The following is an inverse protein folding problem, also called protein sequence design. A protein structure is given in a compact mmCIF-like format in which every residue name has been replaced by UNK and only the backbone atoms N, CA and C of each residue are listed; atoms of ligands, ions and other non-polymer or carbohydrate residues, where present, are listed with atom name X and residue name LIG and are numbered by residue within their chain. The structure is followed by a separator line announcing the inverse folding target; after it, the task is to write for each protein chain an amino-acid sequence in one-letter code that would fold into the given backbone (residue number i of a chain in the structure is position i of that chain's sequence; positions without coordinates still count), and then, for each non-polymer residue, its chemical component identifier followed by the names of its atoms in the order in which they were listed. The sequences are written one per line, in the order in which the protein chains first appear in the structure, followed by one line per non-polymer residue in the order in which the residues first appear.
data_IF_452401250294
#
_entry.id   IF_452401250294
#
_cell.length_a   1.000
_cell.length_b   1.000
_cell.length_c   1.000
_cell.angle_alpha   90.00
_cell.angle_beta   90.00
_cell.angle_gamma   90.00
#
_symmetry.space_group_name_H-M   'P 1'
#
loop_
_entity.id
_entity.type
_entity.pdbx_description
1 polymer ?
#
# COMPACT_ATOMS: atom_id res chain seq x y z
N UNK A 1 50.03 60.62 28.87
CA UNK A 1 49.84 59.36 28.24
C UNK A 1 48.83 58.55 28.54
N UNK A 2 47.81 58.63 27.92
CA UNK A 2 46.09 57.84 28.79
C UNK A 2 46.33 56.68 27.48
N UNK A 3 46.31 55.41 28.03
CA UNK A 3 46.28 54.29 27.23
C UNK A 3 44.43 53.89 27.23
N UNK A 4 44.00 53.78 26.24
CA UNK A 4 42.45 53.42 25.86
C UNK A 4 42.60 51.81 25.70
N UNK A 5 41.88 51.20 26.78
CA UNK A 5 41.90 49.78 26.39
C UNK A 5 40.68 49.30 25.43
N UNK A 6 40.54 49.08 24.29
CA UNK A 6 39.82 48.14 23.81
C UNK A 6 39.19 46.68 23.67
N UNK A 7 38.03 46.51 24.34
CA UNK A 7 37.00 45.26 24.45
C UNK A 7 36.59 45.56 23.40
N UNK A 8 37.10 43.94 22.73
CA UNK A 8 36.31 43.34 21.75
C UNK A 8 35.85 42.27 22.00
N UNK A 9 34.37 42.61 21.74
CA UNK A 9 33.10 41.59 22.09
C UNK A 9 33.15 40.60 20.84
N UNK A 10 33.31 39.51 20.93
CA UNK A 10 33.35 38.63 20.33
C UNK A 10 32.01 38.42 20.14
N UNK A 11 30.99 38.43 19.05
CA UNK A 11 29.60 37.75 19.02
C UNK A 11 29.85 36.57 18.30
N UNK A 12 29.86 35.36 19.34
CA UNK A 12 29.44 34.01 18.87
C UNK A 12 27.55 33.68 17.92
N UNK A 13 28.16 34.16 16.91
CA UNK A 13 26.32 33.13 16.39
C UNK A 13 26.18 31.57 16.41
N UNK A 14 25.06 31.72 17.33
CA UNK A 14 24.75 29.55 17.42
C UNK A 14 24.05 30.09 16.34
N UNK A 15 24.49 29.31 14.88
CA UNK A 15 23.48 28.42 13.88
C UNK A 15 22.91 27.64 14.65
N UNK A 16 21.73 27.10 15.26
CA UNK A 16 20.67 26.30 15.57
C UNK A 16 20.11 25.06 14.22
N UNK A 17 20.82 24.33 13.57
CA UNK A 17 21.10 23.27 12.77
C UNK A 17 19.16 22.78 13.35
N UNK A 18 18.47 23.18 12.88
CA UNK A 18 17.18 22.20 13.05
C UNK A 18 17.45 21.02 11.85
N UNK A 19 17.53 20.12 12.63
CA UNK A 19 17.40 18.68 11.81
C UNK A 19 15.91 18.56 11.97
N UNK A 20 15.40 18.53 10.42
CA UNK A 20 14.09 17.86 10.44
C UNK A 20 14.20 16.24 10.47
N UNK A 21 13.66 15.78 11.25
CA UNK A 21 13.59 14.24 10.97
C UNK A 21 12.75 14.11 9.87
N UNK A 22 12.75 13.80 9.03
CA UNK A 22 12.20 12.75 8.69
C UNK A 22 11.75 11.30 8.69
N UNK A 23 10.62 11.41 9.43
CA UNK A 23 9.83 10.93 9.45
C UNK A 23 9.86 9.67 8.37
N UNK A 24 11.06 9.05 8.71
CA UNK A 24 10.69 7.29 7.97
C UNK A 24 9.46 6.84 8.26
N UNK A 25 8.61 6.79 7.95
CA UNK A 25 6.93 5.62 8.27
C UNK A 25 7.86 4.10 8.51
N UNK A 26 7.91 4.12 9.59
CA UNK A 26 8.55 2.73 9.89
C UNK A 26 7.35 1.77 10.12
N UNK A 27 7.14 1.23 8.53
CA UNK A 27 6.77 0.05 7.62
C UNK A 27 7.01 -1.01 8.52
N UNK A 28 7.92 -1.30 8.82
CA UNK A 28 8.17 -2.52 9.72
C UNK A 28 7.28 -3.21 10.25
N UNK A 29 6.09 -2.58 10.53
CA UNK A 29 4.97 -3.32 11.39
C UNK A 29 3.84 -3.33 10.55
N UNK A 30 3.88 -3.80 9.56
CA UNK A 30 2.69 -4.18 8.64
C UNK A 30 1.86 -5.52 9.17
N UNK A 31 0.41 -5.29 9.53
CA UNK A 31 -0.08 -6.25 10.03
C UNK A 31 -0.98 -6.93 8.54
N UNK A 32 -0.25 -7.78 8.45
CA UNK A 32 -0.85 -8.85 6.98
C UNK A 32 -2.10 -9.61 7.44
N UNK A 33 -2.93 -9.34 6.57
CA UNK A 33 -4.30 -10.68 6.77
C UNK A 33 -3.93 -11.99 6.21
N UNK A 34 -4.42 -12.59 7.58
CA UNK A 34 -4.20 -14.06 7.09
C UNK A 34 -5.39 -14.43 5.98
N UNK A 35 -5.27 -15.57 5.71
CA UNK A 35 -6.08 -16.30 4.20
C UNK A 35 -7.78 -16.37 4.74
N UNK A 36 -8.58 -16.24 6.03
CA UNK A 36 -9.65 -16.70 6.37
C UNK A 36 -10.25 -15.06 6.61
N UNK A 37 -9.02 -13.98 7.21
CA UNK A 37 -9.74 -12.59 7.39
C UNK A 37 -9.87 -12.26 5.72
N UNK A 38 -8.65 -12.52 4.40
CA UNK A 38 -8.65 -11.76 3.33
C UNK A 38 -10.53 -12.40 2.83
N UNK A 39 -10.81 -13.55 3.06
CA UNK A 39 -12.29 -14.11 2.82
C UNK A 39 -13.10 -13.48 3.36
N UNK A 40 -13.04 -13.57 4.67
CA UNK A 40 -14.05 -12.61 5.73
C UNK A 40 -14.26 -11.18 4.78
N UNK A 41 -13.17 -10.66 4.45
CA UNK A 41 -13.48 -9.07 4.36
C UNK A 41 -13.89 -8.96 2.89
N UNK A 42 -13.15 -9.76 2.13
CA UNK A 42 -13.82 -9.14 0.68
C UNK A 42 -15.28 -10.38 -0.29
N UNK A 43 -15.19 -11.56 0.29
CA UNK A 43 -15.86 -12.09 -0.19
C UNK A 43 -17.39 -11.79 -0.23
N UNK A 44 -18.11 -11.59 -1.49
CA UNK A 44 -19.48 -11.17 -1.81
C UNK A 44 -19.12 -9.39 -1.85
N UNK A 45 -18.02 -8.73 -1.77
CA UNK A 45 -18.03 -7.18 -1.90
C UNK A 45 -17.59 -6.46 -3.06
N UNK A 46 -18.11 -5.85 -2.78
CA UNK A 46 -17.88 -4.78 -4.13
C UNK A 46 -16.67 -3.98 -3.94
N UNK A 47 -15.47 -4.08 -4.50
CA UNK A 47 -14.15 -3.13 -4.29
C UNK A 47 -13.70 -1.98 -5.22
N UNK A 48 -13.47 -1.16 -5.10
CA UNK A 48 -12.95 -0.12 -5.51
C UNK A 48 -10.96 0.19 -5.44
N UNK A 49 -10.48 0.51 -6.52
CA UNK A 49 -8.84 0.97 -6.04
C UNK A 49 -8.59 1.73 -7.01
N UNK A 50 -7.14 1.79 -6.61
CA UNK A 50 -5.62 2.39 -7.63
C UNK A 50 -4.41 1.53 -7.71
N UNK A 51 -4.18 2.09 -8.99
CA UNK A 51 -3.08 1.75 -9.19
C UNK A 51 -2.13 2.54 -8.62
N UNK A 52 -0.56 2.50 -9.02
CA UNK A 52 0.76 3.33 -8.01
C UNK A 52 0.24 4.73 -9.43
N UNK A 53 0.29 4.06 -10.43
CA UNK A 53 0.04 5.30 -11.64
C UNK A 53 -1.33 6.17 -11.74
N UNK A 54 -1.96 6.00 -10.27
CA UNK A 54 -3.61 6.62 -10.10
C UNK A 54 -4.71 6.51 -11.02
N UNK A 55 -4.04 5.02 -11.74
CA UNK A 55 -5.28 4.61 -12.63
C UNK A 55 -6.26 3.69 -11.80
N UNK A 56 -7.71 4.04 -11.73
CA UNK A 56 -9.06 3.13 -11.00
C UNK A 56 -9.37 2.24 -11.34
N UNK A 57 -9.79 1.36 -10.80
CA UNK A 57 -9.92 -0.18 -10.89
C UNK A 57 -11.43 -0.47 -10.30
N UNK A 58 -12.16 -0.86 -10.96
CA UNK A 58 -13.32 -1.80 -9.53
C UNK A 58 -13.45 -3.16 -10.08
N UNK A 59 -13.83 -4.11 -8.97
CA UNK A 59 -13.55 -5.19 -9.05
C UNK A 59 -14.83 -5.73 -7.93
N UNK A 60 -15.71 -6.74 -8.71
CA UNK A 60 -16.85 -7.28 -7.83
C UNK A 60 -16.35 -8.52 -7.39
N UNK A 61 -16.27 -9.08 -5.86
CA UNK A 61 -16.03 -10.75 -5.82
C UNK A 61 -17.03 -11.26 -4.70
N UNK A 62 -16.98 -12.64 -5.64
CA UNK A 62 -18.36 -13.30 -5.62
C UNK A 62 -17.61 -14.00 -4.70
N UNK A 63 -18.78 -14.44 -4.12
CA UNK A 63 -18.82 -15.61 -2.77
C UNK A 63 -18.61 -16.74 -3.33
N UNK A 64 -18.78 -17.48 -4.64
CA UNK A 64 -18.31 -18.51 -5.18
C UNK A 64 -17.02 -18.41 -5.72
N UNK A 65 -16.62 -17.73 -5.63
CA UNK A 65 -14.99 -17.78 -6.30
C UNK A 65 -15.16 -17.14 -7.03
N UNK A 66 -15.89 -16.90 -7.84
CA UNK A 66 -15.72 -15.26 -9.87
C UNK A 66 -15.44 -14.33 -8.99
N UNK A 67 -14.81 -13.47 -10.02
CA UNK A 67 -14.47 -12.31 -10.04
C UNK A 67 -14.84 -11.35 -11.33
N UNK A 68 -15.67 -10.69 -11.15
CA UNK A 68 -15.48 -9.36 -12.11
C UNK A 68 -14.90 -8.15 -12.10
N UNK A 69 -14.26 -8.19 -12.64
CA UNK A 69 -12.89 -6.97 -12.82
C UNK A 69 -12.77 -5.57 -13.60
N UNK A 70 -13.48 -4.85 -13.65
CA UNK A 70 -13.39 -3.39 -14.79
C UNK A 70 -12.36 -2.39 -13.95
N UNK A 71 -11.81 -2.28 -15.77
CA UNK A 71 -10.74 -0.57 -15.59
C UNK A 71 -11.40 -0.40 -16.80
N UNK A 72 -11.43 0.68 -17.21
CA UNK A 72 -11.79 1.88 -18.03
C UNK A 72 -12.92 1.32 -18.94
N UNK A 73 -12.76 0.80 -19.97
CA UNK A 73 -14.16 0.23 -20.72
C UNK A 73 -13.95 -1.14 -21.06
N UNK A 74 -12.93 -1.58 -20.29
CA UNK A 74 -12.60 -3.07 -20.43
C UNK A 74 -13.24 -3.69 -18.87
N UNK A 75 -13.86 -4.89 -19.06
CA UNK A 75 -14.66 -5.70 -17.81
C UNK A 75 -14.02 -7.04 -18.59
N UNK A 76 -13.38 -8.18 -17.66
CA UNK A 76 -13.23 -8.97 -17.37
C UNK A 76 -13.73 -9.92 -16.12
N UNK A 77 -14.40 -11.36 -16.52
CA UNK A 77 -14.40 -12.43 -15.59
C UNK A 77 -13.54 -13.19 -14.92
N UNK A 78 -13.73 -13.42 -13.99
CA UNK A 78 -12.49 -14.18 -13.77
C UNK A 78 -12.60 -15.11 -12.59
N UNK A 79 -11.46 -15.75 -11.99
CA UNK A 79 -11.61 -16.57 -10.38
C UNK A 79 -10.75 -15.86 -9.80
N UNK A 80 -10.91 -16.30 -8.49
CA UNK A 80 -10.54 -16.00 -6.95
C UNK A 80 -10.35 -17.07 -6.05
N UNK A 81 -8.78 -16.63 -5.82
CA UNK A 81 -9.18 -18.06 -4.36
C UNK A 81 -8.09 -17.65 -2.99
N UNK A 82 -7.82 -18.12 -2.02
CA UNK A 82 -6.62 -17.86 -1.19
C UNK A 82 -5.79 -19.28 -1.29
N UNK A 83 -4.61 -18.98 -1.67
CA UNK A 83 -3.35 -19.73 -1.59
C UNK A 83 -2.75 -18.96 -0.06
N UNK A 84 -2.71 -19.97 0.79
CA UNK A 84 -1.96 -19.93 1.97
C UNK A 84 -3.03 -18.47 2.83
N UNK A 85 -1.64 -17.47 2.52
CA UNK A 85 -2.08 -16.11 2.83
C UNK A 85 -2.23 -14.93 1.76
N UNK A 86 -2.48 -15.81 0.81
CA UNK A 86 -2.65 -14.63 -0.40
C UNK A 86 -3.51 -14.64 -0.91
N UNK A 87 -3.85 -13.64 -1.98
CA UNK A 87 -5.36 -13.59 -2.14
C UNK A 87 -5.13 -13.46 -4.09
N UNK A 88 -5.50 -14.23 -4.56
CA UNK A 88 -5.16 -14.82 -6.22
C UNK A 88 -6.37 -14.17 -7.03
N UNK A 89 -5.72 -14.30 -8.35
CA UNK A 89 -6.69 -13.83 -8.86
C UNK A 89 -6.33 -14.62 -10.58
N UNK A 90 -7.22 -15.05 -11.54
CA UNK A 90 -7.05 -14.82 -13.05
C UNK A 90 -8.20 -14.58 -14.01
N UNK A 91 -7.55 -13.93 -14.54
CA UNK A 91 -8.68 -13.69 -15.92
C UNK A 91 -8.42 -13.95 -17.53
N UNK A 92 -9.03 -14.40 -18.16
CA UNK A 92 -8.72 -15.31 -19.32
C UNK A 92 -7.76 -13.99 -20.34
N UNK A 93 -7.26 -14.13 -21.48
CA UNK A 93 -6.55 -13.27 -22.05
C UNK A 93 -6.97 -12.48 -22.82
N UNK A 94 -6.68 -11.43 -22.94
CA UNK A 94 -4.71 -10.90 -22.41
C UNK A 94 -5.20 -10.19 -21.09
N UNK A 95 -6.41 -10.89 -19.83
CA UNK A 95 -6.44 -10.44 -18.99
C UNK A 95 -5.36 -11.43 -17.82
N UNK A 96 -4.34 -10.46 -17.15
CA UNK A 96 -3.21 -11.68 -16.08
C UNK A 96 -4.19 -11.59 -14.81
N UNK A 97 -3.61 -11.95 -13.77
CA UNK A 97 -3.54 -12.65 -12.38
C UNK A 97 -2.18 -12.23 -11.77
N UNK A 98 -2.81 -12.57 -10.36
CA UNK A 98 -1.50 -12.15 -9.82
C UNK A 98 -2.20 -12.95 -8.06
N UNK A 99 -0.94 -13.27 -7.04
CA UNK A 99 -1.49 -13.59 -5.96
C UNK A 99 -1.10 -12.04 -5.29
N UNK A 100 -1.35 -12.06 -3.90
CA UNK A 100 -0.87 -10.51 -3.20
C UNK A 100 -1.62 -11.05 -2.21
N UNK A 101 -0.19 -10.56 -0.61
CA UNK A 101 -0.28 -10.39 0.07
C UNK A 101 -1.18 -9.22 0.39
N UNK A 102 -2.46 -9.30 1.43
CA UNK A 102 -2.94 -8.12 1.65
C UNK A 102 -2.72 -7.50 3.50
N UNK A 103 -2.78 -6.29 3.50
CA UNK A 103 -2.38 -5.65 4.39
C UNK A 103 -3.60 -4.33 4.80
N UNK A 104 -3.91 -4.01 6.18
CA UNK A 104 -5.00 -3.43 6.38
C UNK A 104 -4.71 -1.99 6.79
N UNK A 105 -4.73 -1.00 5.77
CA UNK A 105 -3.99 0.23 6.23
C UNK A 105 -4.89 1.48 7.13
N UNK A 106 -6.28 1.24 6.97
CA UNK A 106 -7.05 1.66 7.83
C UNK A 106 -8.61 1.13 7.84
N UNK A 107 -9.14 1.55 8.54
CA UNK A 107 -10.99 1.12 8.13
C UNK A 107 -11.17 0.66 7.07
N UNK A 108 -11.20 0.92 6.03
CA UNK A 108 -11.65 0.96 4.58
C UNK A 108 -10.77 1.18 3.91
N UNK A 109 -9.21 0.62 4.09
CA UNK A 109 -7.82 1.07 3.29
C UNK A 109 -7.09 -0.22 3.04
N UNK A 110 -6.99 -0.99 2.19
CA UNK A 110 -6.10 -2.44 1.93
C UNK A 110 -5.00 -1.78 0.99
N UNK A 111 -3.76 -2.37 0.89
CA UNK A 111 -2.58 -2.34 -0.16
C UNK A 111 -2.51 -4.08 -0.28
N UNK A 112 -2.15 -3.99 -1.37
CA UNK A 112 -1.87 -5.11 -1.92
C UNK A 112 -0.31 -5.30 -2.58
N UNK A 113 -0.12 -6.26 -2.25
CA UNK A 113 1.73 -6.76 -2.72
C UNK A 113 1.60 -7.87 -3.08
N UNK A 114 2.73 -7.83 -4.19
CA UNK A 114 3.13 -8.64 -5.10
C UNK A 114 3.90 -9.58 -4.17
N UNK A 115 4.22 -10.76 -3.87
CA UNK A 115 5.35 -11.38 -3.81
C UNK A 115 6.09 -12.40 -4.64
N UNK A 116 7.15 -12.28 -5.32
CA UNK A 116 7.90 -12.66 -6.27
C UNK A 116 8.60 -13.83 -5.01
N UNK A 117 7.63 -14.51 -5.05
CA UNK A 117 7.96 -16.32 -4.36
C UNK A 117 8.54 -17.17 -5.39
N UNK A 118 9.81 -17.64 -6.28
CA UNK A 118 9.53 -18.27 -7.21
C UNK A 118 10.03 -20.13 -6.81
N UNK A 119 9.71 -20.25 -5.06
CA UNK A 119 10.01 -20.99 -4.11
C UNK A 119 9.24 -21.14 -3.01
N UNK A 120 7.80 -21.08 -2.86
CA UNK A 120 7.27 -21.46 -2.14
C UNK A 120 7.44 -21.71 -0.39
N UNK A 121 9.06 -21.04 -0.23
CA UNK A 121 9.63 -21.37 0.88
C UNK A 121 9.45 -19.65 1.73
N UNK A 122 9.41 -19.59 2.84
CA UNK A 122 9.18 -18.70 4.08
C UNK A 122 9.84 -17.66 3.94
N UNK A 123 8.87 -16.36 4.22
CA UNK A 123 9.41 -15.20 4.38
C UNK A 123 10.70 -14.60 4.08
N UNK A 124 10.69 -14.23 2.78
CA UNK A 124 11.35 -13.36 2.51
C UNK A 124 10.26 -12.08 2.38
N UNK A 125 10.95 -11.03 4.04
CA UNK A 125 9.87 -9.87 3.43
C UNK A 125 9.88 -9.56 2.31
N UNK A 126 8.72 -8.89 1.82
CA UNK A 126 8.63 -8.50 0.59
C UNK A 126 9.54 -7.57 0.52
N UNK A 127 9.83 -6.98 -0.67
CA UNK A 127 11.08 -6.21 -0.73
C UNK A 127 10.23 -4.64 -1.16
N UNK A 128 9.88 -4.51 0.35
CA UNK A 128 9.34 -3.55 0.93
C UNK A 128 9.64 -2.34 0.21
N UNK A 129 11.04 -1.77 -0.19
CA UNK A 129 11.78 -0.69 -0.69
C UNK A 129 10.52 0.01 -1.74
N UNK A 130 9.07 -0.50 -1.81
CA UNK A 130 8.69 0.55 -2.57
C UNK A 130 6.97 0.04 -3.28
N UNK A 131 6.65 -0.36 -3.28
CA UNK A 131 5.10 -0.51 -4.25
C UNK A 131 4.26 -1.43 -3.90
N UNK A 132 3.22 -0.98 -3.28
CA UNK A 132 2.12 -1.85 -3.20
C UNK A 132 1.47 -1.83 -4.38
N UNK A 133 1.31 -2.91 -5.06
CA UNK A 133 0.72 -3.14 -6.38
C UNK A 133 -0.47 -2.56 -6.98
N UNK A 134 -1.85 -2.59 -6.00
CA UNK A 134 -2.75 -2.06 -5.46
C UNK A 134 -2.92 -1.49 -4.37
N UNK A 135 -3.93 -0.44 -4.28
CA UNK A 135 -4.43 0.07 -3.01
C UNK A 135 -5.98 0.00 -3.28
N UNK A 136 -6.99 -0.54 -2.47
CA UNK A 136 -8.55 -0.96 -2.40
C UNK A 136 -9.02 -0.40 -1.30
N UNK A 137 -10.28 -0.59 -1.71
CA UNK A 137 -11.44 -0.24 -0.44
C UNK A 137 -12.70 -0.86 -0.90
N UNK A 138 -13.90 -0.95 0.19
CA UNK A 138 -15.25 -1.47 -0.32
C UNK A 138 -15.48 -0.21 -1.02
N UNK A 139 -16.50 -0.44 -2.12
CA UNK A 139 -16.63 0.41 -2.60
C UNK A 139 -18.36 0.73 -2.49
N UNK A 140 -18.69 0.20 -1.54
CA UNK A 140 -20.50 0.57 -0.43
C UNK A 140 -20.16 1.57 0.49
N UNK A 141 -18.96 1.78 0.66
CA UNK A 141 -18.43 2.70 1.69
C UNK A 141 -17.82 4.05 1.37
N UNK A 142 -17.22 4.71 2.80
CA UNK A 142 -16.28 6.16 2.33
C UNK A 142 -14.92 5.31 1.97
N UNK A 143 -14.17 5.63 1.42
CA UNK A 143 -12.39 5.37 1.66
C UNK A 143 -11.98 6.11 2.84
N UNK A 144 -10.97 5.24 3.51
CA UNK A 144 -10.32 5.80 4.41
C UNK A 144 -8.84 6.01 3.77
N UNK A 145 -8.31 5.84 2.42
CA UNK A 145 -6.59 5.57 1.81
C UNK A 145 -6.81 7.23 1.75
N UNK A 146 -6.23 7.41 2.64
CA UNK A 146 -5.10 9.04 2.60
C UNK A 146 -4.89 9.37 0.86
N UNK A 147 -5.35 10.51 0.35
CA UNK A 147 -4.49 10.87 -0.97
C UNK A 147 -2.97 10.71 -0.19
N UNK A 148 -2.09 10.09 -1.04
CA UNK A 148 -0.73 10.34 -1.00
C UNK A 148 -0.09 11.94 -1.29
N UNK A 149 0.30 12.60 -0.16
CA UNK A 149 0.83 14.46 -0.82
C UNK A 149 1.83 13.49 -2.01
N UNK A 150 1.81 14.90 -3.47
CA UNK A 150 2.18 14.51 -4.96
C UNK A 150 3.79 14.93 -4.07
N UNK A 151 4.73 14.42 -4.31
CA UNK A 151 5.93 14.93 -3.68
C UNK A 151 6.53 15.81 -5.38
#
# INVERSE_FOLDING_TARGET
MRWLSGVFIAMASIAAILATASAAEDRSELVWLSGDEIRATFAGKPLAGLYPSQRPWEETIGADGTTNYREGENNWQGRWWIRDREFCFVYPPPGVGGCFRVTRISDNCFELYEFDSPLGGEEAPPNIANLWNGRMWHADHPTTCEARPSV
#
